data_IF_700476562909
#
_entry.id   IF_700476562909
#
_cell.length_a   1.000
_cell.length_b   1.000
_cell.length_c   1.000
_cell.angle_alpha   90.00
_cell.angle_beta   90.00
_cell.angle_gamma   90.00
#
_symmetry.space_group_name_H-M   'P 1'
#
loop_
_entity.id
_entity.type
_entity.pdbx_description
1 polymer ?
#
# COMPACT_ATOMS: atom_id res chain seq x y z
N UNK A 1 20.50 6.91 14.88
CA UNK A 1 20.83 6.19 14.13
C UNK A 1 19.81 5.70 13.16
N UNK A 2 19.31 5.90 11.37
CA UNK A 2 18.28 5.71 10.70
C UNK A 2 18.40 3.93 11.21
N UNK A 3 17.18 3.28 11.68
CA UNK A 3 17.25 1.75 12.20
C UNK A 3 16.73 1.50 10.82
N UNK A 4 17.28 -0.10 10.33
CA UNK A 4 16.68 -0.47 9.37
C UNK A 4 15.31 -1.16 9.81
N UNK A 5 14.15 -1.12 8.27
CA UNK A 5 13.53 -2.04 8.22
C UNK A 5 13.47 -3.52 7.65
N UNK A 6 13.32 -4.43 8.39
CA UNK A 6 13.51 -5.78 7.90
C UNK A 6 12.06 -6.57 7.36
N UNK A 7 12.24 -7.07 5.89
CA UNK A 7 11.15 -7.66 5.64
C UNK A 7 10.67 -9.39 5.70
N UNK A 8 9.71 -9.72 5.81
CA UNK A 8 9.70 -11.55 5.70
C UNK A 8 9.09 -11.61 5.32
N UNK A 9 8.93 -12.92 4.34
CA UNK A 9 8.02 -13.90 3.46
C UNK A 9 8.07 -14.74 4.23
N UNK A 10 7.37 -15.45 4.86
CA UNK A 10 6.52 -16.87 5.71
C UNK A 10 6.27 -17.84 5.47
N UNK A 11 7.32 -18.95 4.22
CA UNK A 11 6.90 -19.87 3.87
C UNK A 11 6.82 -21.04 4.93
N UNK A 12 6.40 -22.16 3.98
CA UNK A 12 6.36 -23.69 4.70
C UNK A 12 8.04 -24.19 5.08
N UNK A 13 8.54 -24.15 4.02
CA UNK A 13 10.13 -24.42 3.94
C UNK A 13 11.14 -23.36 3.86
N UNK A 14 10.90 -21.88 3.89
CA UNK A 14 11.64 -21.48 4.14
C UNK A 14 11.15 -19.56 3.98
N UNK A 15 11.86 -19.00 5.25
CA UNK A 15 11.62 -17.28 5.25
C UNK A 15 12.64 -16.97 4.46
N UNK A 16 11.62 -15.67 3.51
CA UNK A 16 11.88 -15.00 2.57
C UNK A 16 12.76 -14.14 3.48
N UNK A 17 13.91 -13.34 3.51
CA UNK A 17 14.65 -12.31 4.24
C UNK A 17 14.96 -11.16 3.56
N UNK A 18 14.48 -9.64 3.82
CA UNK A 18 14.82 -8.62 3.54
C UNK A 18 15.08 -7.76 4.43
N UNK A 19 15.99 -6.60 3.48
CA UNK A 19 16.27 -5.40 4.77
C UNK A 19 16.37 -4.28 3.76
N UNK A 20 16.28 -3.11 4.64
CA UNK A 20 16.29 -1.68 3.61
C UNK A 20 17.42 -1.20 4.01
N UNK A 21 17.74 -0.01 3.17
CA UNK A 21 19.24 0.28 3.03
C UNK A 21 19.02 1.71 3.96
N UNK A 22 19.91 2.48 4.91
CA UNK A 22 19.90 3.18 5.94
C UNK A 22 19.19 4.52 5.83
N UNK A 23 18.82 4.67 4.45
CA UNK A 23 18.01 5.68 3.98
C UNK A 23 16.40 5.07 4.36
N UNK A 24 16.22 4.05 4.20
CA UNK A 24 15.06 3.44 4.65
C UNK A 24 14.01 3.73 2.58
N UNK A 25 14.65 3.50 1.61
CA UNK A 25 14.67 4.12 0.31
C UNK A 25 14.43 2.53 -0.78
N UNK A 26 15.59 2.25 -0.21
CA UNK A 26 15.63 0.58 -1.14
C UNK A 26 15.57 -0.57 -0.28
N UNK A 27 14.46 -1.84 -0.68
CA UNK A 27 14.57 -3.10 -0.20
C UNK A 27 15.91 -4.02 -0.38
N UNK A 28 16.67 -4.35 -0.37
CA UNK A 28 17.68 -5.59 -0.27
C UNK A 28 17.19 -6.92 0.40
N UNK A 29 16.97 -7.88 -0.90
CA UNK A 29 17.39 -9.11 -0.35
C UNK A 29 17.89 -10.00 0.22
N UNK A 30 18.17 -10.40 1.41
CA UNK A 30 19.36 -11.25 2.12
C UNK A 30 18.87 -13.06 1.64
N UNK A 31 20.31 -13.25 2.30
CA UNK A 31 19.69 -14.99 2.29
C UNK A 31 18.66 -15.72 2.63
N UNK A 32 17.41 -16.28 2.61
CA UNK A 32 16.31 -16.78 2.69
C UNK A 32 17.18 -17.87 4.26
N UNK A 33 16.20 -17.83 5.40
CA UNK A 33 16.07 -18.83 6.21
C UNK A 33 15.88 -20.01 5.65
N UNK A 34 16.17 -21.40 6.12
CA UNK A 34 15.51 -22.40 5.98
C UNK A 34 14.90 -22.84 7.07
N UNK A 35 13.46 -23.38 7.28
CA UNK A 35 12.99 -23.45 8.08
C UNK A 35 12.78 -24.96 8.75
N UNK A 36 13.24 -25.21 10.01
CA UNK A 36 13.58 -26.41 10.80
C UNK A 36 12.21 -26.77 11.78
N UNK A 37 12.14 -25.65 13.00
CA UNK A 37 11.18 -25.34 13.74
C UNK A 37 11.00 -24.02 14.82
N UNK A 38 10.32 -23.76 15.35
CA UNK A 38 9.51 -22.60 15.35
C UNK A 38 10.55 -21.72 15.99
N UNK A 39 11.33 -22.55 17.46
CA UNK A 39 11.99 -21.73 18.33
C UNK A 39 13.05 -21.64 17.29
N UNK A 40 13.78 -22.50 16.85
CA UNK A 40 14.98 -22.15 16.06
C UNK A 40 14.70 -21.17 14.79
N UNK A 41 13.78 -21.13 14.05
CA UNK A 41 13.44 -20.27 13.07
C UNK A 41 13.89 -18.66 13.60
N UNK A 42 12.58 -18.44 14.96
CA UNK A 42 13.04 -17.27 15.29
C UNK A 42 13.77 -17.07 15.88
N UNK A 43 14.72 -17.42 16.17
CA UNK A 43 16.26 -17.13 16.85
C UNK A 43 17.24 -16.95 15.70
N UNK A 44 17.02 -17.24 14.63
CA UNK A 44 17.74 -16.94 13.28
C UNK A 44 17.32 -15.19 12.98
N UNK A 45 15.73 -15.30 13.22
CA UNK A 45 15.04 -14.27 12.93
C UNK A 45 15.70 -12.81 13.49
N UNK A 46 15.49 -13.10 14.93
CA UNK A 46 16.35 -12.35 15.99
C UNK A 46 18.06 -11.89 15.44
N UNK A 47 18.33 -13.00 15.16
CA UNK A 47 19.90 -12.68 15.47
C UNK A 47 20.49 -11.90 13.80
N UNK A 48 19.59 -11.88 12.74
CA UNK A 48 20.06 -11.34 11.91
C UNK A 48 19.30 -10.09 12.03
N UNK A 49 18.00 -9.01 12.89
CA UNK A 49 17.53 -8.36 13.77
C UNK A 49 18.97 -7.03 14.14
N UNK A 50 19.28 -8.26 14.89
CA UNK A 50 20.82 -7.67 15.65
C UNK A 50 22.09 -7.36 14.85
N UNK A 51 22.09 -8.27 13.98
CA UNK A 51 23.47 -8.24 13.33
C UNK A 51 22.58 -6.53 11.73
N UNK A 52 21.63 -6.81 11.37
CA UNK A 52 21.82 -5.77 10.83
C UNK A 52 21.27 -4.49 11.09
N UNK A 53 20.70 -4.26 12.68
CA UNK A 53 20.53 -3.10 13.51
C UNK A 53 19.19 -2.68 12.97
N UNK A 54 18.53 -3.51 13.12
CA UNK A 54 16.68 -2.87 12.35
C UNK A 54 16.10 -3.03 13.56
N UNK A 55 15.52 -1.52 13.28
CA UNK A 55 14.66 -1.18 14.53
C UNK A 55 13.07 -1.61 14.55
N UNK A 56 12.22 -2.02 13.29
CA UNK A 56 10.86 -2.34 12.87
C UNK A 56 11.05 -3.99 12.26
N UNK A 57 10.37 -4.78 12.76
CA UNK A 57 10.22 -5.94 11.26
C UNK A 57 8.80 -5.41 10.43
N UNK A 58 8.38 -6.44 9.04
CA UNK A 58 7.41 -5.99 8.56
C UNK A 58 7.28 -7.72 8.00
N UNK A 59 6.09 -8.37 7.91
CA UNK A 59 5.67 -9.49 7.79
C UNK A 59 4.90 -9.49 6.72
N UNK A 60 4.83 -10.18 5.56
CA UNK A 60 3.90 -10.07 4.72
C UNK A 60 2.51 -11.40 5.43
N UNK A 61 1.54 -10.78 5.04
CA UNK A 61 0.52 -11.60 5.20
C UNK A 61 -0.28 -11.43 4.22
N UNK A 62 -0.66 -13.24 3.47
CA UNK A 62 -1.27 -13.67 2.30
C UNK A 62 -2.60 -13.98 2.64
N UNK A 63 -3.39 -12.50 2.46
CA UNK A 63 -5.04 -12.75 2.95
C UNK A 63 -5.07 -13.32 1.51
N UNK A 64 -6.16 -13.71 1.52
CA UNK A 64 -7.09 -14.12 0.03
C UNK A 64 -7.54 -12.64 -0.51
N UNK A 65 -8.21 -12.93 -1.74
CA UNK A 65 -8.21 -11.85 -2.72
C UNK A 65 -9.89 -11.09 -2.28
N UNK A 66 -10.74 -12.03 -0.95
CA UNK A 66 -11.89 -11.15 -0.35
C UNK A 66 -11.35 -10.75 1.06
N UNK A 67 -10.10 -9.98 1.21
CA UNK A 67 -9.45 -9.66 2.94
C UNK A 67 -9.61 -10.90 3.23
N UNK A 68 -10.30 -11.72 3.39
CA UNK A 68 -10.02 -13.69 4.30
C UNK A 68 -9.13 -13.91 5.12
N UNK A 69 -8.54 -14.30 6.17
CA UNK A 69 -7.87 -14.95 6.59
C UNK A 69 -7.59 -16.82 6.04
N UNK A 70 -6.80 -17.05 5.13
CA UNK A 70 -6.84 -18.57 5.05
C UNK A 70 -5.68 -19.15 5.72
N UNK A 71 -5.67 -20.76 5.60
CA UNK A 71 -4.45 -21.25 6.53
C UNK A 71 -3.49 -21.16 6.33
N UNK A 72 -2.39 -20.41 5.75
CA UNK A 72 -1.25 -19.54 5.39
C UNK A 72 -1.25 -18.46 6.25
N UNK A 73 -2.18 -17.45 5.93
CA UNK A 73 -1.97 -16.59 6.82
C UNK A 73 -2.41 -16.74 8.38
N UNK A 74 -3.12 -17.62 8.85
CA UNK A 74 -3.12 -17.75 9.78
C UNK A 74 -1.97 -18.62 10.63
N UNK A 75 -1.13 -19.44 9.55
CA UNK A 75 0.19 -19.90 10.48
C UNK A 75 1.21 -18.59 10.02
N UNK A 76 1.41 -17.44 9.00
CA UNK A 76 1.96 -16.35 9.50
C UNK A 76 1.51 -15.55 10.89
N UNK A 77 0.50 -15.37 11.41
CA UNK A 77 -0.03 -14.84 12.25
C UNK A 77 0.56 -15.62 13.37
N UNK A 78 0.67 -16.91 13.82
CA UNK A 78 1.10 -17.73 14.63
C UNK A 78 2.91 -17.32 14.89
N UNK A 79 3.18 -17.24 13.45
CA UNK A 79 4.44 -16.62 13.55
C UNK A 79 4.99 -15.68 14.53
N UNK A 80 4.30 -14.31 13.61
CA UNK A 80 4.50 -12.90 14.17
C UNK A 80 4.45 -12.54 15.42
N UNK A 81 3.09 -13.47 16.20
CA UNK A 81 2.79 -13.57 17.62
C UNK A 81 4.06 -13.91 18.61
N UNK A 82 4.59 -15.11 18.14
CA UNK A 82 5.56 -15.62 18.98
C UNK A 82 7.13 -14.74 18.04
N UNK A 83 7.05 -14.14 17.29
CA UNK A 83 8.60 -13.60 17.07
C UNK A 83 8.08 -11.91 18.20
N UNK A 84 6.97 -11.20 18.03
CA UNK A 84 6.68 -9.71 19.15
C UNK A 84 7.14 -10.74 20.55
N UNK A 85 7.74 -11.36 20.38
CA UNK A 85 7.68 -11.95 22.45
C UNK A 85 9.46 -11.83 22.27
N UNK A 86 9.86 -12.55 21.10
CA UNK A 86 11.33 -12.38 21.09
C UNK A 86 12.21 -11.28 20.89
N UNK A 87 12.03 -10.60 20.20
CA UNK A 87 12.75 -8.81 19.61
C UNK A 87 12.12 -8.13 20.58
N UNK A 88 12.79 -7.14 20.52
CA UNK A 88 12.60 -6.14 21.20
C UNK A 88 12.15 -5.13 20.28
N UNK A 89 12.08 -5.25 19.06
CA UNK A 89 11.80 -4.11 17.72
C UNK A 89 10.01 -4.56 17.93
N UNK A 90 9.62 -3.31 17.45
CA UNK A 90 8.33 -3.43 16.76
C UNK A 90 7.86 -4.40 15.55
N UNK A 91 6.89 -5.17 15.65
CA UNK A 91 6.50 -6.18 14.14
C UNK A 91 5.22 -6.41 13.34
N UNK A 92 5.31 -5.46 12.60
CA UNK A 92 3.89 -5.01 11.79
C UNK A 92 3.59 -6.61 10.65
N UNK A 93 2.55 -6.77 10.54
CA UNK A 93 1.90 -7.40 9.15
C UNK A 93 1.63 -6.65 7.91
N UNK A 94 2.09 -6.69 6.91
CA UNK A 94 1.66 -6.08 5.66
C UNK A 94 0.81 -6.89 4.66
N UNK A 95 -0.74 -6.57 4.14
CA UNK A 95 -1.13 -7.44 2.98
C UNK A 95 -0.65 -7.42 2.02
N UNK A 96 -0.21 -9.10 1.74
CA UNK A 96 0.47 -9.04 0.49
C UNK A 96 0.21 -9.49 -0.58
N UNK A 97 -1.81 -8.92 -1.07
CA UNK A 97 -2.38 -8.92 -1.71
C UNK A 97 -1.64 -7.51 -2.78
N UNK A 98 -0.83 -7.90 -3.63
CA UNK A 98 0.00 -6.80 -4.77
C UNK A 98 -1.64 -6.51 -5.84
N UNK A 99 -2.01 -5.36 -5.45
CA UNK A 99 -2.70 -5.66 -7.32
C UNK A 99 -2.11 -5.73 -8.36
N UNK A 100 -2.84 -6.52 -9.42
CA UNK A 100 -2.70 -7.01 -10.84
C UNK A 100 -1.22 -5.91 -11.41
N UNK A 101 -1.75 -4.72 -11.61
CA UNK A 101 -0.71 -3.43 -11.29
C UNK A 101 0.57 -3.55 -10.14
N UNK A 102 0.29 -3.40 -9.38
CA UNK A 102 1.65 -3.17 -8.32
C UNK A 102 2.61 -4.25 -8.66
N UNK A 103 1.77 -5.75 -9.01
CA UNK A 103 3.33 -6.68 -9.56
C UNK A 103 3.51 -6.38 -10.86
N UNK A 104 2.80 -5.65 -11.39
CA UNK A 104 3.19 -5.57 -13.27
C UNK A 104 4.22 -4.20 -12.97
N UNK A 105 4.24 -3.65 -12.23
CA UNK A 105 4.64 -2.13 -12.05
C UNK A 105 6.43 -2.50 -11.44
N UNK A 106 6.50 -3.78 -10.78
CA UNK A 106 7.53 -4.41 -9.87
C UNK A 106 8.59 -4.78 -10.92
N UNK A 107 8.00 -6.43 -11.57
CA UNK A 107 8.09 -6.73 -12.22
C UNK A 107 8.60 -6.60 -13.83
N UNK A 108 7.87 -4.96 -14.38
CA UNK A 108 8.92 -4.28 -15.56
C UNK A 108 10.06 -3.40 -14.77
N UNK A 109 10.12 -2.70 -13.30
CA UNK A 109 11.15 -2.16 -13.03
C UNK A 109 12.21 -2.86 -13.01
N UNK A 110 12.15 -4.10 -12.31
CA UNK A 110 13.43 -5.09 -12.19
C UNK A 110 13.62 -6.18 -13.47
N UNK A 111 13.64 -5.24 -14.71
CA UNK A 111 13.83 -5.97 -16.09
C UNK A 111 13.17 -7.55 -16.64
N UNK A 112 12.34 -8.17 -15.47
CA UNK A 112 12.43 -9.56 -15.09
C UNK A 112 11.51 -10.22 -16.44
N UNK A 113 12.09 -11.19 -17.46
CA UNK A 113 11.67 -12.19 -18.57
C UNK A 113 10.32 -12.45 -17.93
N UNK A 114 9.14 -12.63 -18.73
CA UNK A 114 7.49 -13.47 -18.04
C UNK A 114 7.95 -15.15 -17.68
N UNK A 115 8.80 -15.51 -18.23
CA UNK A 115 9.34 -16.76 -18.32
C UNK A 115 9.76 -17.54 -17.12
N UNK A 116 10.45 -16.02 -15.99
CA UNK A 116 11.55 -16.32 -14.90
C UNK A 116 10.66 -15.92 -13.86
N UNK A 117 9.69 -15.18 -13.78
CA UNK A 117 8.96 -14.51 -12.63
C UNK A 117 8.10 -15.21 -11.51
N UNK A 118 8.17 -16.65 -12.02
CA UNK A 118 7.51 -16.98 -10.88
C UNK A 118 8.82 -17.69 -10.38
N UNK A 119 10.27 -17.92 -10.77
CA UNK A 119 11.18 -18.46 -10.15
C UNK A 119 11.91 -17.47 -9.59
N UNK A 120 12.22 -16.04 -9.95
CA UNK A 120 11.89 -14.69 -9.16
C UNK A 120 11.58 -14.14 -8.26
N UNK A 121 9.91 -15.13 -8.02
CA UNK A 121 9.15 -14.40 -7.09
C UNK A 121 9.05 -15.14 -5.86
N UNK A 122 9.49 -16.22 -5.96
CA UNK A 122 9.89 -16.83 -5.31
C UNK A 122 11.35 -16.87 -4.29
N UNK A 123 12.42 -16.19 -5.13
CA UNK A 123 13.38 -15.88 -4.68
C UNK A 123 13.57 -14.36 -3.96
N UNK A 124 12.39 -13.53 -4.46
CA UNK A 124 12.54 -11.98 -3.80
C UNK A 124 11.13 -11.49 -3.54
N UNK A 125 10.45 -12.47 -2.79
CA UNK A 125 8.86 -12.31 -2.19
C UNK A 125 9.43 -11.40 -1.40
N UNK A 126 10.17 -11.55 0.13
CA UNK A 126 10.37 -10.60 1.04
C UNK A 126 10.75 -9.63 0.55
N UNK A 127 11.73 -9.27 -0.71
CA UNK A 127 11.86 -7.37 -0.64
C UNK A 127 11.02 -7.06 -1.45
N UNK A 128 10.14 -7.81 -2.38
CA UNK A 128 8.80 -6.83 -2.61
C UNK A 128 7.98 -6.80 -1.58
N UNK A 129 7.43 -7.12 -0.69
CA UNK A 129 6.70 -6.98 0.55
C UNK A 129 7.42 -5.92 0.93
N UNK A 130 8.74 -5.96 1.38
CA UNK A 130 9.31 -4.78 1.90
C UNK A 130 9.50 -3.64 1.27
N UNK A 131 9.69 -3.68 -0.09
CA UNK A 131 9.51 -2.42 -0.83
C UNK A 131 8.32 -1.80 -1.06
N UNK A 132 7.03 -2.80 -1.51
CA UNK A 132 5.80 -2.07 -1.31
C UNK A 132 5.63 -1.41 0.03
N UNK A 133 5.91 -1.89 1.10
CA UNK A 133 5.71 -1.33 2.70
C UNK A 133 6.57 0.07 2.74
N UNK A 134 8.14 0.03 1.96
CA UNK A 134 8.63 1.76 2.39
C UNK A 134 7.97 2.09 1.45
N UNK A 135 7.50 2.07 -0.03
CA UNK A 135 7.06 2.89 -0.56
C UNK A 135 5.71 3.49 -0.13
N UNK A 136 4.95 2.70 0.34
CA UNK A 136 3.53 3.29 0.85
C UNK A 136 3.80 4.09 2.21
N UNK A 137 4.72 3.76 2.97
CA UNK A 137 4.91 4.69 4.15
C UNK A 137 5.53 5.97 3.93
N UNK A 138 6.14 6.22 2.62
CA UNK A 138 7.15 7.27 2.13
C UNK A 138 5.93 7.95 1.92
N UNK A 139 4.77 7.63 0.77
CA UNK A 139 3.53 8.02 0.12
C UNK A 139 2.83 8.94 1.59
N UNK A 140 2.20 7.93 2.61
CA UNK A 140 1.77 8.54 3.73
C UNK A 140 2.61 9.80 4.84
N UNK A 141 3.72 9.96 4.93
CA UNK A 141 4.87 11.14 5.55
C UNK A 141 4.62 12.09 4.37
N UNK A 142 4.88 11.88 3.34
CA UNK A 142 5.19 13.07 2.53
C UNK A 142 3.51 13.74 2.60
N UNK A 143 2.36 12.90 2.65
CA UNK A 143 1.02 13.54 2.67
C UNK A 143 0.82 14.49 4.33
N UNK A 144 1.26 13.60 5.55
CA UNK A 144 1.44 14.60 7.05
C UNK A 144 1.78 15.88 6.31
N UNK A 145 3.24 15.78 5.91
CA UNK A 145 4.22 17.10 5.70
C UNK A 145 3.33 18.33 5.33
N UNK A 146 2.71 18.02 3.88
CA UNK A 146 2.23 19.15 3.34
C UNK A 146 0.93 19.56 3.93
N UNK A 147 0.08 18.31 4.43
CA UNK A 147 -1.16 19.00 5.45
C UNK A 147 -0.84 19.69 6.90
N UNK A 148 0.18 19.43 7.40
CA UNK A 148 1.02 20.26 8.63
C UNK A 148 1.76 21.56 7.53
N UNK A 149 1.58 22.02 6.56
CA UNK A 149 2.33 23.07 6.16
C UNK A 149 0.97 24.28 5.67
N UNK A 150 -0.36 23.62 5.59
CA UNK A 150 -1.64 24.49 5.75
C UNK A 150 -2.82 24.76 6.46
N UNK A 151 -2.83 24.11 7.79
CA UNK A 151 -3.59 24.31 8.39
C UNK A 151 -3.29 24.15 9.81
N UNK A 152 -3.95 25.17 10.57
CA UNK A 152 -3.83 25.48 11.88
C UNK A 152 -5.29 25.79 12.37
N UNK A 153 -6.20 25.68 11.63
CA UNK A 153 -7.12 25.58 12.16
C UNK A 153 -8.34 24.69 11.89
N UNK A 154 -8.29 23.12 11.38
CA UNK A 154 -9.15 21.84 11.37
C UNK A 154 -9.45 21.30 11.76
N UNK A 155 -10.32 20.50 12.96
CA UNK A 155 -10.46 19.20 13.71
C UNK A 155 -11.67 18.71 12.54
N UNK A 156 -10.99 17.66 11.62
CA UNK A 156 -11.96 17.10 11.19
C UNK A 156 -12.13 15.68 10.90
N UNK A 157 -12.56 14.36 11.54
CA UNK A 157 -12.11 13.11 12.13
C UNK A 157 -12.47 12.81 10.67
N UNK A 158 -11.49 12.10 9.90
CA UNK A 158 -11.36 11.23 9.03
C UNK A 158 -10.50 9.93 9.45
N UNK A 159 -11.13 8.80 9.46
CA UNK A 159 -10.01 7.86 9.88
C UNK A 159 -8.48 7.58 8.92
N UNK A 160 -7.16 7.07 9.28
CA UNK A 160 -6.25 6.82 8.70
C UNK A 160 -5.86 5.89 7.87
N UNK A 161 -6.95 5.06 7.10
CA UNK A 161 -6.79 3.97 6.15
C UNK A 161 -7.26 3.71 5.05
N UNK A 162 -6.02 3.35 4.53
CA UNK A 162 -5.69 2.79 3.27
C UNK A 162 -6.23 3.25 1.81
N UNK A 163 -4.98 3.10 0.78
CA UNK A 163 -5.60 3.37 -0.53
C UNK A 163 -6.81 2.87 -0.81
N UNK A 164 -8.14 3.48 -0.59
CA UNK A 164 -9.33 2.83 -0.13
C UNK A 164 -9.72 3.01 -1.34
N UNK A 165 -9.81 1.18 -2.04
CA UNK A 165 -10.10 0.67 -3.41
C UNK A 165 -11.64 0.87 -3.68
N UNK A 166 -12.19 1.71 -4.19
CA UNK A 166 -13.71 1.43 -4.01
C UNK A 166 -14.41 0.57 -5.07
N UNK A 167 -15.43 -0.30 -5.59
CA UNK A 167 -15.71 -0.43 -6.79
C UNK A 167 -17.34 0.32 -7.12
N UNK A 168 -17.49 0.93 -7.81
CA UNK A 168 -18.89 1.83 -8.58
C UNK A 168 -19.17 0.62 -9.61
N UNK A 169 -20.44 0.51 -9.56
CA UNK A 169 -21.37 0.18 -10.72
C UNK A 169 -22.06 0.86 -11.37
N UNK A 170 -21.74 0.89 -12.90
CA UNK A 170 -21.76 1.42 -13.78
C UNK A 170 -24.08 1.24 -14.24
N UNK A 171 -24.06 1.80 -15.28
CA UNK A 171 -25.60 1.95 -15.23
C UNK A 171 -26.10 0.74 -16.14
N UNK A 172 -24.95 0.54 -17.01
CA UNK A 172 -25.17 -1.13 -17.39
C UNK A 172 -25.13 -2.04 -16.65
N UNK A 173 -24.81 -2.06 -15.15
CA UNK A 173 -24.63 -2.98 -13.78
C UNK A 173 -23.11 -3.55 -14.31
N UNK A 174 -22.08 -2.65 -14.87
CA UNK A 174 -20.65 -4.10 -14.41
C UNK A 174 -20.05 -2.81 -13.76
N UNK A 175 -19.26 -3.68 -12.57
CA UNK A 175 -18.55 -3.27 -11.88
C UNK A 175 -16.90 -2.72 -12.29
N UNK A 176 -16.63 -1.81 -12.02
CA UNK A 176 -15.28 -0.84 -12.18
C UNK A 176 -14.44 -0.43 -10.88
N UNK A 177 -13.26 -0.52 -10.25
CA UNK A 177 -12.59 -0.76 -9.29
C UNK A 177 -12.10 0.90 -9.69
N UNK A 178 -11.99 1.57 -8.94
CA UNK A 178 -10.77 2.53 -8.84
C UNK A 178 -10.09 2.96 -7.39
N UNK A 179 -9.31 3.56 -7.52
CA UNK A 179 -8.26 3.90 -6.46
C UNK A 179 -8.94 5.28 -6.04
N UNK A 180 -8.91 5.90 -5.08
CA UNK A 180 -9.44 7.30 -4.36
C UNK A 180 -7.83 7.50 -4.06
N UNK A 181 -7.29 8.50 -5.14
CA UNK A 181 -6.29 9.07 -4.99
C UNK A 181 -6.13 10.38 -4.20
N UNK A 182 -7.14 11.28 -3.80
CA UNK A 182 -7.77 12.72 -3.36
C UNK A 182 -8.92 12.69 -3.28
N UNK A 183 -9.25 13.60 -2.27
CA UNK A 183 -10.41 14.78 -2.23
C UNK A 183 -10.46 15.94 -1.83
N UNK A 184 -10.99 16.97 -2.61
CA UNK A 184 -10.90 18.28 -2.71
C UNK A 184 -12.05 18.96 -2.35
N UNK A 185 -12.01 19.72 -1.96
CA UNK A 185 -13.08 20.81 -1.19
C UNK A 185 -13.19 21.88 -2.13
N UNK A 186 -14.25 22.20 -2.76
CA UNK A 186 -14.38 23.34 -3.51
C UNK A 186 -16.30 23.80 -3.51
N UNK A 187 -16.13 24.92 -3.30
CA UNK A 187 -17.24 26.10 -2.61
C UNK A 187 -17.78 25.31 -1.48
N UNK A 188 -17.57 24.62 -0.53
CA UNK A 188 -18.15 23.75 1.05
C UNK A 188 -18.86 22.59 0.32
N UNK A 189 -18.64 21.78 -0.91
CA UNK A 189 -18.79 20.65 -1.19
C UNK A 189 -17.48 19.98 -1.50
N UNK A 190 -17.40 18.68 -0.95
CA UNK A 190 -16.18 17.40 -1.11
C UNK A 190 -16.33 16.98 -2.45
N UNK A 191 -15.66 16.38 -3.15
CA UNK A 191 -15.21 15.65 -4.38
C UNK A 191 -14.17 14.60 -4.31
N UNK A 192 -14.13 13.26 -4.57
CA UNK A 192 -13.83 12.53 -4.22
C UNK A 192 -12.50 12.00 -5.97
N UNK A 193 -11.56 12.25 -6.07
CA UNK A 193 -10.76 12.02 -6.92
C UNK A 193 -10.22 10.58 -7.39
N UNK A 194 -10.97 9.87 -8.38
CA UNK A 194 -10.82 8.16 -8.92
C UNK A 194 -9.87 8.45 -9.74
N UNK A 195 -8.87 7.25 -9.90
CA UNK A 195 -8.23 7.00 -10.93
C UNK A 195 -8.56 4.88 -11.38
N UNK A 196 -8.98 4.91 -12.81
CA UNK A 196 -9.45 3.67 -12.86
C UNK A 196 -8.67 2.74 -13.04
N UNK A 197 -8.23 1.32 -12.47
CA UNK A 197 -7.23 0.35 -12.33
C UNK A 197 -7.27 -0.41 -13.72
N UNK A 198 -8.25 -0.37 -14.22
CA UNK A 198 -8.40 -1.29 -15.07
C UNK A 198 -8.06 -0.46 -16.55
N UNK A 199 -6.75 0.11 -16.89
CA UNK A 199 -6.61 0.91 -18.23
C UNK A 199 -6.08 0.14 -19.34
N UNK A 200 -6.32 -0.42 -20.58
CA UNK A 200 -5.56 -1.49 -21.16
C UNK A 200 -4.23 0.06 -21.30
N UNK A 201 -2.84 -0.57 -21.67
CA UNK A 201 -1.56 -0.31 -21.46
C UNK A 201 -1.49 0.88 -22.35
N UNK A 202 -2.35 1.56 -23.85
CA UNK A 202 -2.57 2.35 -24.78
C UNK A 202 -3.33 3.59 -24.86
N UNK A 203 -4.29 3.67 -23.32
CA UNK A 203 -5.16 4.81 -22.94
C UNK A 203 -4.37 5.61 -22.07
N UNK A 204 -4.48 6.77 -21.98
CA UNK A 204 -4.48 8.19 -21.04
C UNK A 204 -5.48 7.75 -19.65
N UNK A 205 -5.28 7.09 -18.92
CA UNK A 205 -6.12 6.75 -17.58
C UNK A 205 -6.96 8.10 -17.20
N UNK A 206 -7.88 8.60 -17.62
CA UNK A 206 -8.81 9.77 -17.41
C UNK A 206 -8.96 9.83 -15.76
N UNK A 207 -8.65 10.59 -15.10
CA UNK A 207 -9.48 11.05 -13.75
C UNK A 207 -10.80 11.11 -13.61
N UNK A 208 -11.80 10.26 -12.54
CA UNK A 208 -12.93 10.70 -12.54
C UNK A 208 -13.40 10.92 -11.23
N UNK A 209 -14.17 12.30 -11.24
CA UNK A 209 -14.01 13.09 -10.16
C UNK A 209 -15.69 12.81 -9.69
N UNK A 210 -16.27 12.65 -8.16
CA UNK A 210 -17.31 12.30 -7.98
C UNK A 210 -17.46 13.13 -6.49
N UNK A 211 -18.52 13.31 -6.39
CA UNK A 211 -19.11 14.59 -5.15
C UNK A 211 -19.33 13.46 -4.07
N UNK A 212 -18.89 13.94 -2.66
CA UNK A 212 -19.36 13.12 -1.50
C UNK A 212 -20.11 13.78 -1.10
N UNK A 213 -21.54 13.10 -0.77
CA UNK A 213 -22.87 13.42 -0.16
C UNK A 213 -22.90 12.39 1.22
N UNK A 214 -23.77 12.64 2.15
CA UNK A 214 -24.23 12.24 2.96
C UNK A 214 -25.61 11.84 2.37
N UNK A 215 -26.00 10.32 2.84
CA UNK A 215 -26.96 9.58 2.46
C UNK A 215 -27.84 10.28 3.77
N UNK A 216 -29.28 9.74 4.12
CA UNK A 216 -30.33 9.91 4.72
C UNK A 216 -29.67 9.00 5.97
N UNK A 217 -28.74 7.99 6.14
CA UNK A 217 -28.28 7.53 7.22
C UNK A 217 -27.18 7.54 8.03
N UNK A 218 -26.51 9.02 7.23
CA UNK A 218 -24.94 9.61 7.55
C UNK A 218 -24.01 9.02 6.83
N UNK A 219 -24.12 8.06 6.25
CA UNK A 219 -22.94 7.22 4.96
C UNK A 219 -22.47 7.98 3.79
N UNK A 220 -21.41 7.73 3.46
CA UNK A 220 -20.79 8.72 2.50
C UNK A 220 -21.20 8.23 1.05
N UNK A 221 -22.02 8.71 0.41
CA UNK A 221 -22.07 8.13 -1.12
C UNK A 221 -21.57 9.35 -2.26
N UNK A 222 -20.96 8.31 -3.18
CA UNK A 222 -20.31 8.96 -4.34
C UNK A 222 -21.50 9.53 -5.37
N UNK A 223 -21.73 10.48 -5.79
CA UNK A 223 -22.47 11.25 -6.56
C UNK A 223 -22.24 11.75 -7.75
N UNK A 224 -22.64 11.50 -9.05
CA UNK A 224 -22.30 12.27 -10.41
C UNK A 224 -22.45 13.59 -10.11
N UNK A 225 -21.62 14.36 -10.81
CA UNK A 225 -21.45 15.90 -10.93
C UNK A 225 -22.39 16.35 -12.01
N UNK A 226 -23.59 16.52 -11.88
CA UNK A 226 -24.78 16.84 -13.01
C UNK A 226 -24.46 18.22 -13.72
N UNK A 227 -23.64 19.54 -13.24
CA UNK A 227 -23.65 20.69 -13.32
C UNK A 227 -22.47 20.90 -14.04
N UNK A 228 -22.61 21.54 -15.14
CA UNK A 228 -21.37 21.76 -16.43
C UNK A 228 -20.59 22.92 -15.39
N UNK A 229 -21.10 23.90 -14.66
CA UNK A 229 -20.62 24.95 -14.42
C UNK A 229 -19.88 24.17 -12.63
N UNK A 230 -20.56 23.49 -12.08
CA UNK A 230 -20.05 22.71 -11.01
C UNK A 230 -18.28 21.88 -11.44
N UNK A 231 -18.68 21.12 -12.65
CA UNK A 231 -17.60 20.22 -12.94
C UNK A 231 -16.45 21.50 -13.74
N UNK A 232 -16.65 22.18 -14.04
CA UNK A 232 -15.58 23.47 -14.66
C UNK A 232 -14.73 23.61 -13.68
N UNK A 233 -15.36 24.17 -11.83
CA UNK A 233 -14.62 24.75 -11.13
C UNK A 233 -14.03 23.76 -10.22
N UNK A 234 -14.35 22.11 -9.99
CA UNK A 234 -13.78 21.00 -9.87
C UNK A 234 -12.54 20.93 -10.65
N UNK A 235 -12.89 20.61 -11.86
CA UNK A 235 -11.70 20.12 -12.50
C UNK A 235 -10.68 21.39 -12.73
N UNK A 236 -10.58 23.04 -12.64
CA UNK A 236 -9.79 24.16 -12.69
C UNK A 236 -8.99 23.47 -11.31
N UNK A 237 -9.99 23.52 -10.08
CA UNK A 237 -9.77 23.22 -8.71
C UNK A 237 -8.52 21.87 -8.60
N UNK A 238 -8.56 20.82 -9.51
CA UNK A 238 -7.68 19.43 -9.64
C UNK A 238 -6.34 20.07 -10.53
N UNK A 239 -6.71 20.71 -11.76
CA UNK A 239 -5.66 20.97 -12.61
C UNK A 239 -4.30 22.12 -11.65
N UNK A 240 -4.98 22.95 -11.25
CA UNK A 240 -4.54 23.51 -10.45
C UNK A 240 -3.40 22.76 -9.28
N UNK A 241 -4.27 21.73 -8.64
CA UNK A 241 -3.40 20.90 -8.00
C UNK A 241 -2.79 19.90 -8.57
N UNK A 242 -2.51 19.80 -9.71
CA UNK A 242 -1.25 19.10 -10.33
C UNK A 242 -0.13 20.11 -11.04
N UNK A 243 -0.78 21.19 -10.87
CA UNK A 243 0.65 22.04 -11.15
C UNK A 243 1.16 22.60 -10.40
N UNK A 244 0.73 22.40 -8.91
CA UNK A 244 1.68 22.49 -7.70
C UNK A 244 2.85 21.45 -7.20
N UNK A 245 2.25 20.26 -7.40
CA UNK A 245 2.98 19.04 -7.75
C UNK A 245 3.85 18.92 -8.80
N UNK A 246 4.12 19.88 -9.34
CA UNK A 246 5.19 19.81 -10.31
C UNK A 246 6.29 20.95 -10.34
N UNK A 247 5.95 21.67 -9.47
CA UNK A 247 7.43 22.63 -9.67
C UNK A 247 8.25 22.26 -7.94
N UNK A 248 8.98 20.82 -8.01
CA UNK A 248 10.11 20.55 -7.10
C UNK A 248 10.70 19.73 -7.94
#
# INVERSE_FOLDING_TARGET
>A
MAERIMGLDVGDKWIGVAVSDETGLIANALKPVRRQNLPSDLEQIAQLADVWNVGQIVVGLPLNMNATVGPQAQKTLNFVDRLKRMVPVPVSTWDERLTTQQAERILIQQEVRRENRKAVIDGVAASLILQAYLDHARMVRTREETHMADDKDFEAGFSEEEDEIITLTDDEGKEHEFVVVDVIEVNQKEYAILLPIDTEEDEEAEAVILRLEKDADGDDVLVDIESEEEWEQVAQAYEELLDDEGEE
#
